data_IF_905210494050
#
_entry.id   IF_905210494050
#
_cell.length_a   1.000
_cell.length_b   1.000
_cell.length_c   1.000
_cell.angle_alpha   90.00
_cell.angle_beta   90.00
_cell.angle_gamma   90.00
#
_symmetry.space_group_name_H-M   'P 1'
#
loop_
_entity.id
_entity.type
_entity.pdbx_description
1 polymer ?
#
# COMPACT_ATOMS: atom_id res chain seq x y z
N UNK A 1 -25.06 4.08 8.86
CA UNK A 1 -24.36 4.62 7.76
C UNK A 1 -24.14 5.48 8.28
N UNK A 2 -22.81 5.47 7.17
CA UNK A 2 -21.24 6.94 7.52
C UNK A 2 -21.06 7.71 6.80
N UNK A 3 -21.13 9.01 6.56
CA UNK A 3 -20.92 10.51 5.99
C UNK A 3 -19.44 10.74 6.18
N UNK A 4 -18.90 10.54 4.96
CA UNK A 4 -17.72 11.80 5.08
C UNK A 4 -17.60 13.37 4.80
N UNK A 5 -17.16 14.06 5.24
CA UNK A 5 -17.57 15.48 4.74
C UNK A 5 -16.03 15.69 4.24
N UNK A 6 -15.77 16.61 3.00
CA UNK A 6 -14.24 16.98 2.92
C UNK A 6 -14.64 18.57 3.38
N UNK A 7 -13.95 18.65 4.24
CA UNK A 7 -13.57 20.50 4.99
C UNK A 7 -12.55 21.05 4.06
N UNK A 8 -11.43 20.70 3.21
CA UNK A 8 -10.72 21.38 2.71
C UNK A 8 -10.56 20.89 1.60
N UNK A 9 -10.34 21.75 0.44
CA UNK A 9 -9.82 21.03 -1.06
C UNK A 9 -8.63 20.64 -0.50
N UNK A 10 -8.52 19.77 -1.79
CA UNK A 10 -6.98 19.08 -1.69
C UNK A 10 -6.04 20.08 -2.60
N UNK A 11 -4.80 20.32 -2.38
CA UNK A 11 -4.04 21.30 -3.44
C UNK A 11 -3.48 20.63 -4.73
N UNK A 12 -3.77 21.68 -6.05
CA UNK A 12 -4.29 21.45 -6.90
C UNK A 12 -2.96 20.07 -7.39
N UNK A 13 -3.04 19.59 -7.91
CA UNK A 13 -1.86 18.79 -8.90
C UNK A 13 -1.80 16.85 -7.69
N UNK A 14 -1.94 17.71 -6.55
CA UNK A 14 -1.64 16.77 -5.23
C UNK A 14 -3.06 15.75 -4.82
N UNK A 15 -2.30 14.70 -4.28
CA UNK A 15 -2.82 13.55 -3.46
C UNK A 15 -2.98 13.85 -2.52
N UNK A 16 -3.92 13.98 -1.18
CA UNK A 16 -4.09 13.71 -0.04
C UNK A 16 -4.15 12.47 0.36
N UNK A 17 -3.50 11.43 1.31
CA UNK A 17 -3.85 10.28 1.88
C UNK A 17 -4.36 10.42 3.50
N UNK A 18 -5.68 9.69 3.73
CA UNK A 18 -6.12 9.90 5.42
C UNK A 18 -5.99 8.06 5.67
N UNK A 19 -5.95 7.91 6.85
CA UNK A 19 -6.55 6.82 6.85
C UNK A 19 -8.37 7.45 8.08
N UNK A 20 -9.26 6.29 7.79
CA UNK A 20 -10.63 6.19 8.43
C UNK A 20 -10.12 5.16 9.97
N UNK A 21 -10.35 5.81 10.64
CA UNK A 21 -10.22 4.38 11.85
C UNK A 21 -11.18 4.56 12.46
N UNK A 22 -11.73 3.17 12.40
CA UNK A 22 -13.31 2.76 12.94
C UNK A 22 -12.74 1.55 14.11
N UNK A 23 -13.53 2.14 15.54
CA UNK A 23 -13.09 1.31 16.54
C UNK A 23 -14.50 1.02 17.31
N UNK A 24 -14.31 -0.75 17.67
CA UNK A 24 -15.53 -1.10 18.33
C UNK A 24 -15.74 -0.92 19.96
N UNK A 25 -16.66 -0.19 20.20
CA UNK A 25 -16.94 0.24 21.69
C UNK A 25 -17.54 -1.27 22.25
N UNK A 26 -16.83 -1.31 23.32
CA UNK A 26 -17.65 -2.74 24.49
C UNK A 26 -19.21 -2.25 24.78
N UNK A 27 -20.32 -2.92 24.80
CA UNK A 27 -21.04 -2.74 25.68
C UNK A 27 -21.06 -3.52 26.29
N UNK A 28 -21.23 -2.59 27.83
CA UNK A 28 -21.22 -3.26 29.36
C UNK A 28 -22.77 -3.93 29.60
N UNK A 29 -22.73 -5.16 28.75
CA UNK A 29 -23.26 -6.54 29.57
C UNK A 29 -23.32 -7.09 30.26
N UNK A 30 -23.63 -6.49 31.42
CA UNK A 30 -24.33 -7.55 32.78
C UNK A 30 -22.92 -8.14 33.56
N UNK A 31 -23.08 -7.28 34.55
CA UNK A 31 -21.86 -7.72 35.47
C UNK A 31 -21.80 -8.50 36.27
N UNK A 32 -23.30 -9.37 36.03
CA UNK A 32 -23.86 -10.33 37.05
C UNK A 32 -23.31 -12.18 36.69
N UNK A 33 -21.98 -12.38 36.04
CA UNK A 33 -21.82 -13.48 34.84
C UNK A 33 -20.56 -13.17 35.20
N UNK A 34 -19.71 -14.64 35.13
CA UNK A 34 -18.06 -14.40 35.62
C UNK A 34 -17.87 -14.45 34.04
N UNK A 35 -16.60 -13.40 33.55
CA UNK A 35 -16.55 -13.62 32.11
C UNK A 35 -16.26 -14.82 31.95
N UNK A 36 -16.37 -16.06 31.69
CA UNK A 36 -15.62 -17.31 31.32
C UNK A 36 -15.36 -17.13 29.39
N UNK A 37 -14.94 -15.93 29.20
CA UNK A 37 -14.53 -15.61 27.43
C UNK A 37 -13.61 -14.72 27.27
N UNK A 38 -13.30 -14.66 26.22
CA UNK A 38 -11.61 -13.73 25.63
C UNK A 38 -13.00 -12.54 25.06
N UNK A 39 -13.00 -10.88 25.20
CA UNK A 39 -13.58 -10.26 24.64
C UNK A 39 -12.30 -9.69 23.65
N UNK A 40 -13.18 -9.92 22.57
CA UNK A 40 -11.92 -9.31 21.42
C UNK A 40 -12.95 -7.72 20.88
N UNK A 41 -12.34 -6.61 20.46
CA UNK A 41 -12.09 -5.21 20.26
C UNK A 41 -11.15 -5.43 19.45
N UNK A 42 -12.29 -4.78 17.79
CA UNK A 42 -11.90 -4.43 16.50
C UNK A 42 -11.75 -2.94 16.08
N UNK A 43 -10.31 -2.95 15.81
CA UNK A 43 -9.94 -1.56 15.00
C UNK A 43 -9.77 -1.80 13.73
N UNK A 44 -10.62 -0.92 12.70
CA UNK A 44 -10.37 -0.94 11.23
C UNK A 44 -9.52 0.11 10.73
N UNK A 45 -8.76 0.06 9.83
CA UNK A 45 -7.96 1.42 9.19
C UNK A 45 -8.08 0.95 7.74
N UNK A 46 -8.82 1.96 7.40
CA UNK A 46 -9.06 2.25 5.63
C UNK A 46 -8.66 3.06 5.07
N UNK A 47 -7.37 2.55 4.07
CA UNK A 47 -6.94 4.15 3.10
C UNK A 47 -8.03 5.04 2.53
N UNK A 48 -8.13 6.31 2.71
CA UNK A 48 -8.78 7.29 1.92
C UNK A 48 -7.84 8.13 1.06
N UNK A 49 -8.17 8.32 -0.41
CA UNK A 49 -7.13 8.87 -1.08
C UNK A 49 -8.08 10.38 -1.89
N UNK A 50 -7.72 11.54 -1.90
CA UNK A 50 -8.24 12.86 -2.08
C UNK A 50 -7.75 13.50 -3.03
N UNK A 51 -7.96 13.21 -4.79
CA UNK A 51 -7.71 13.97 -4.96
C UNK A 51 -7.57 15.52 -5.76
N UNK A 52 -6.35 16.51 -5.83
CA UNK A 52 -6.80 17.71 -6.61
C UNK A 52 -7.02 18.30 -7.33
N UNK A 53 -7.47 18.73 -8.32
CA UNK A 53 -7.46 19.63 -9.71
C UNK A 53 -6.62 18.88 -10.15
N UNK A 54 -6.80 18.51 -11.58
CA UNK A 54 -5.31 18.18 -12.20
C UNK A 54 -4.92 17.00 -12.44
N UNK A 55 -5.15 16.00 -10.96
CA UNK A 55 -5.22 14.45 -11.37
C UNK A 55 -6.32 14.31 -12.12
N UNK A 56 -6.44 13.42 -12.88
CA UNK A 56 -7.55 12.49 -13.68
C UNK A 56 -8.17 11.32 -12.70
N UNK A 57 -9.23 11.66 -12.95
CA UNK A 57 -10.19 10.87 -11.96
C UNK A 57 -11.29 9.83 -13.03
N UNK A 58 -11.50 8.53 -12.81
CA UNK A 58 -12.16 7.92 -12.97
C UNK A 58 -13.52 7.60 -12.38
N UNK A 59 -14.46 7.80 -12.01
CA UNK A 59 -15.28 7.43 -10.88
C UNK A 59 -16.25 6.33 -11.89
N UNK A 60 -16.07 5.02 -10.96
CA UNK A 60 -16.66 3.66 -10.55
C UNK A 60 -15.67 2.88 -11.28
N UNK A 61 -14.73 3.31 -11.32
CA UNK A 61 -13.38 2.21 -11.29
C UNK A 61 -13.02 1.65 -9.20
N UNK A 62 -12.60 0.67 -9.06
CA UNK A 62 -11.86 0.43 -8.01
C UNK A 62 -10.99 1.50 -7.05
N UNK A 63 -10.10 2.00 -8.22
CA UNK A 63 -9.45 3.32 -7.96
C UNK A 63 -9.16 4.07 -9.11
N UNK A 64 -10.16 4.80 -8.44
CA UNK A 64 -10.53 6.66 -9.00
C UNK A 64 -9.31 7.58 -9.57
N UNK A 65 -8.47 7.19 -9.77
CA UNK A 65 -6.71 7.36 -10.11
C UNK A 65 -5.70 6.59 -10.59
N UNK A 66 -4.98 6.48 -11.54
CA UNK A 66 -4.39 5.72 -12.16
C UNK A 66 -2.76 6.38 -11.57
N UNK A 67 -1.90 5.35 -11.48
CA UNK A 67 -0.80 5.38 -10.81
C UNK A 67 0.49 5.13 -12.11
N UNK A 68 0.85 6.16 -12.60
CA UNK A 68 2.10 6.19 -13.57
C UNK A 68 3.18 4.74 -13.32
N UNK A 69 3.08 4.05 -14.28
CA UNK A 69 4.29 2.69 -13.95
C UNK A 69 5.73 2.96 -13.95
N UNK A 70 5.42 3.77 -14.93
CA UNK A 70 7.06 4.65 -15.45
C UNK A 70 7.56 5.63 -14.44
N UNK A 71 6.92 5.95 -13.72
CA UNK A 71 7.75 7.27 -12.36
C UNK A 71 7.87 6.23 -11.01
N UNK A 72 7.55 4.85 -11.63
CA UNK A 72 8.25 4.14 -10.55
C UNK A 72 8.99 3.11 -10.77
N UNK A 73 10.25 3.29 -9.35
CA UNK A 73 11.22 2.28 -9.31
C UNK A 73 11.69 1.87 -7.95
N UNK A 74 12.47 1.08 -8.53
CA UNK A 74 12.54 0.00 -7.07
C UNK A 74 14.34 -0.49 -7.48
N UNK A 75 14.88 -0.54 -6.23
CA UNK A 75 16.40 -1.16 -5.88
C UNK A 75 16.76 -1.89 -4.85
N UNK A 76 17.00 -2.35 -4.52
CA UNK A 76 17.61 -3.35 -3.53
C UNK A 76 18.89 -2.15 -2.47
N UNK A 77 18.81 -1.93 -1.10
CA UNK A 77 19.60 -0.91 -0.43
C UNK A 77 19.66 -2.04 0.58
N UNK A 78 20.88 -2.05 1.69
CA UNK A 78 20.92 -2.53 2.43
C UNK A 78 21.37 -1.53 3.76
N UNK A 79 19.80 -1.78 5.13
CA UNK A 79 19.58 -1.32 6.55
C UNK A 79 20.21 -2.40 7.40
N UNK A 80 21.14 -1.88 8.50
CA UNK A 80 22.03 -2.87 9.28
C UNK A 80 22.28 -3.88 9.02
N UNK A 81 23.22 -4.09 7.77
CA UNK A 81 23.35 -5.22 7.14
C UNK A 81 22.49 -6.27 6.01
N UNK A 82 21.34 -6.41 6.39
CA UNK A 82 20.12 -6.71 5.54
C UNK A 82 19.70 -5.89 4.72
N UNK A 83 19.47 -7.11 3.56
CA UNK A 83 19.01 -6.31 2.20
C UNK A 83 17.40 -5.83 2.28
N UNK A 84 16.97 -4.82 1.81
CA UNK A 84 15.80 -4.34 1.52
C UNK A 84 15.23 -4.09 0.13
N UNK A 85 14.11 -4.44 -0.27
CA UNK A 85 13.47 -3.61 -1.54
C UNK A 85 13.17 -2.26 -0.93
N UNK A 86 13.55 -1.55 -2.02
CA UNK A 86 13.07 0.04 -1.67
C UNK A 86 12.42 0.64 -3.22
N UNK A 87 11.26 0.88 -3.00
CA UNK A 87 10.27 0.73 -4.08
C UNK A 87 9.83 2.53 -4.04
N UNK A 88 10.35 3.57 -4.81
CA UNK A 88 10.14 4.93 -5.05
C UNK A 88 9.00 5.28 -6.14
N UNK A 89 7.88 5.42 -5.72
CA UNK A 89 6.94 6.66 -6.18
C UNK A 89 6.85 7.86 -6.85
N UNK A 90 7.72 8.10 -7.94
CA UNK A 90 7.80 9.71 -8.11
C UNK A 90 6.34 10.36 -8.97
N UNK A 91 5.48 9.64 -9.05
CA UNK A 91 4.44 9.89 -9.72
C UNK A 91 3.62 10.69 -8.93
N UNK A 92 1.89 11.27 -9.01
CA UNK A 92 1.14 12.19 -8.53
C UNK A 92 0.09 11.71 -7.41
N UNK A 93 0.03 10.14 -7.93
CA UNK A 93 -0.90 8.91 -7.39
C UNK A 93 -0.38 8.37 -6.81
N UNK A 94 -0.81 7.34 -5.29
CA UNK A 94 -0.31 6.27 -4.79
C UNK A 94 -0.62 5.18 -5.53
N UNK A 95 0.56 4.08 -5.27
CA UNK A 95 0.65 3.16 -5.92
C UNK A 95 0.02 1.76 -4.74
N UNK A 96 -0.76 1.07 -4.99
CA UNK A 96 -1.00 -0.17 -4.40
C UNK A 96 0.00 -1.18 -4.50
N UNK A 97 0.66 -1.87 -3.54
CA UNK A 97 1.52 -3.16 -4.75
C UNK A 97 0.61 -4.63 -3.87
N UNK A 98 0.36 -5.33 -4.81
CA UNK A 98 -0.07 -6.74 -4.40
C UNK A 98 0.75 -7.24 -5.45
N UNK A 99 0.36 -9.02 -4.68
CA UNK A 99 1.30 -10.11 -5.64
C UNK A 99 2.89 -9.62 -5.90
N UNK A 100 3.41 -9.17 -4.95
CA UNK A 100 4.59 -8.64 -5.49
C UNK A 100 5.48 -10.07 -5.11
N UNK A 101 6.36 -10.00 -6.43
CA UNK A 101 7.40 -11.16 -5.81
C UNK A 101 8.65 -10.69 -6.45
N UNK A 102 9.76 -11.06 -6.80
CA UNK A 102 11.31 -10.47 -7.13
C UNK A 102 11.89 -12.15 -7.28
N UNK A 103 12.82 -11.86 -8.69
CA UNK A 103 13.40 -12.96 -9.04
C UNK A 103 14.36 -12.61 -8.85
N UNK A 104 15.51 -13.64 -8.96
CA UNK A 104 16.83 -14.11 -8.54
C UNK A 104 17.62 -14.94 -9.13
N UNK A 105 18.22 -15.10 -10.27
CA UNK A 105 18.51 -16.09 -11.11
C UNK A 105 17.22 -16.60 -11.73
N UNK A 106 17.64 -18.23 -11.22
CA UNK A 106 16.24 -18.95 -11.72
C UNK A 106 15.06 -19.26 -10.38
N UNK A 107 15.50 -18.64 -9.09
CA UNK A 107 14.67 -18.62 -7.88
C UNK A 107 13.98 -17.58 -8.19
N UNK A 108 12.16 -17.14 -8.00
CA UNK A 108 11.11 -16.41 -7.57
C UNK A 108 11.08 -16.91 -5.91
N UNK A 109 10.71 -15.35 -5.28
CA UNK A 109 10.20 -15.55 -4.28
C UNK A 109 8.81 -14.60 -3.94
N UNK A 110 8.10 -14.99 -3.20
CA UNK A 110 7.27 -14.04 -3.28
C UNK A 110 7.14 -13.09 -1.67
N UNK A 111 7.19 -11.85 -2.15
CA UNK A 111 7.21 -10.92 -0.71
C UNK A 111 5.55 -10.79 -0.03
N UNK A 112 4.77 -10.90 -0.92
CA UNK A 112 2.97 -10.76 -0.09
C UNK A 112 2.13 -11.42 -1.50
N UNK A 113 1.24 -12.50 -1.56
CA UNK A 113 0.46 -13.15 -1.89
C UNK A 113 -0.71 -11.94 -2.19
N UNK A 114 -1.17 -11.12 -0.93
CA UNK A 114 -1.64 -10.08 -0.67
C UNK A 114 -1.67 -8.80 -1.17
N UNK A 115 -2.42 -7.74 -0.31
CA UNK A 115 -1.29 -6.30 -0.18
C UNK A 115 0.39 -6.36 0.12
N UNK A 116 0.92 -5.63 -0.20
CA UNK A 116 2.53 -5.52 0.34
C UNK A 116 2.30 -4.38 0.85
N UNK A 117 2.14 -3.29 0.24
CA UNK A 117 1.42 -1.88 0.96
C UNK A 117 1.45 -1.10 -0.06
N UNK A 118 1.65 0.29 0.43
CA UNK A 118 1.24 1.60 -0.33
C UNK A 118 2.45 2.47 -0.60
N UNK A 119 3.10 2.97 -1.81
CA UNK A 119 3.71 4.01 -1.53
C UNK A 119 3.12 5.76 -2.57
N UNK A 120 3.24 6.63 -1.41
CA UNK A 120 2.56 7.64 -1.55
C UNK A 120 3.24 7.89 -2.48
N UNK A 121 2.54 9.43 -3.12
CA UNK A 121 3.45 10.18 -3.71
C UNK A 121 4.45 10.41 -3.63
N UNK A 122 5.68 11.09 -4.52
CA UNK A 122 6.46 11.58 -4.26
C UNK A 122 7.49 10.92 -2.84
N UNK A 123 6.97 9.69 -2.64
CA UNK A 123 7.84 9.10 -1.70
C UNK A 123 8.30 7.47 -1.71
N UNK A 124 8.93 6.93 -0.74
CA UNK A 124 9.71 5.54 -0.61
C UNK A 124 9.00 4.85 0.05
N UNK A 125 9.15 3.29 0.03
CA UNK A 125 8.80 2.59 1.25
C UNK A 125 9.59 1.34 1.02
N UNK A 126 9.73 0.41 1.83
CA UNK A 126 10.91 -0.59 2.32
C UNK A 126 10.42 -1.83 2.50
N UNK A 127 10.64 -2.48 2.36
CA UNK A 127 10.12 -4.11 2.62
C UNK A 127 11.55 -4.69 2.76
N UNK A 128 11.65 -5.75 3.94
CA UNK A 128 12.86 -6.60 4.38
C UNK A 128 12.67 -7.87 2.82
N UNK A 129 14.01 -8.31 2.50
CA UNK A 129 14.00 -9.10 0.99
C UNK A 129 13.62 -10.54 2.11
N UNK A 130 13.31 -11.72 1.61
CA UNK A 130 13.22 -12.71 2.33
C UNK A 130 15.12 -13.05 1.88
N UNK A 131 15.35 -14.55 3.01
CA UNK A 131 16.10 -15.09 3.37
C UNK A 131 16.90 -15.51 1.80
N UNK A 132 18.21 -15.08 1.65
CA UNK A 132 18.74 -15.57 0.20
C UNK A 132 18.38 -14.21 -1.47
N UNK A 133 17.48 -13.77 -0.95
CA UNK A 133 17.40 -12.16 -2.05
C UNK A 133 18.26 -11.70 -1.93
N UNK A 134 19.37 -11.18 -2.24
CA UNK A 134 19.98 -10.49 -1.79
C UNK A 134 20.41 -9.34 -2.70
N UNK A 135 20.23 -10.08 -4.42
CA UNK A 135 20.35 -8.85 -5.41
C UNK A 135 19.22 -9.39 -6.58
N UNK A 136 17.94 -9.52 -6.02
CA UNK A 136 16.83 -10.01 -7.39
C UNK A 136 16.79 -9.05 -8.20
N UNK A 137 17.08 -9.61 -9.77
CA UNK A 137 16.98 -8.79 -11.14
C UNK A 137 15.74 -8.25 -11.71
N UNK A 138 14.61 -8.63 -11.06
CA UNK A 138 13.18 -8.28 -11.71
C UNK A 138 12.36 -8.55 -10.16
N UNK A 139 11.66 -7.44 -10.00
CA UNK A 139 10.80 -7.33 -9.64
C UNK A 139 9.29 -7.47 -10.08
N UNK A 140 8.11 -8.30 -10.28
CA UNK A 140 6.55 -8.05 -10.34
C UNK A 140 5.84 -7.95 -9.32
N UNK A 141 4.66 -6.84 -9.78
CA UNK A 141 3.71 -6.73 -9.00
C UNK A 141 2.39 -5.91 -9.59
N UNK A 142 1.28 -6.61 -8.77
CA UNK A 142 0.04 -6.31 -9.18
C UNK A 142 -0.26 -4.60 -8.69
N UNK A 143 -0.52 -3.46 -9.45
CA UNK A 143 -0.99 -2.44 -9.16
C UNK A 143 -1.99 -1.77 -9.51
N UNK A 144 -2.55 -1.07 -7.92
CA UNK A 144 -4.05 -0.19 -8.03
C UNK A 144 -5.05 -1.38 -8.55
N UNK A 145 -4.93 -2.69 -8.57
CA UNK A 145 -6.13 -4.18 -8.98
C UNK A 145 -6.48 -3.45 -10.66
N UNK A 146 -5.96 -2.62 -11.59
CA UNK A 146 -6.19 -1.88 -12.40
C UNK A 146 -5.72 -3.58 -13.83
N UNK A 147 -5.41 -4.71 -13.34
CA UNK A 147 -5.62 -5.66 -14.39
C UNK A 147 -3.86 -5.13 -14.81
N UNK A 148 -2.84 -4.22 -14.57
CA UNK A 148 -1.71 -4.43 -14.90
C UNK A 148 -0.72 -4.67 -13.80
N UNK A 149 0.14 -6.03 -14.52
CA UNK A 149 1.49 -5.85 -13.48
C UNK A 149 2.70 -5.04 -14.14
N UNK A 150 3.36 -4.66 -12.81
CA UNK A 150 4.58 -3.66 -12.87
C UNK A 150 5.43 -5.19 -13.21
N UNK A 151 6.43 -5.17 -14.11
CA UNK A 151 7.21 -6.01 -14.71
C UNK A 151 8.57 -4.91 -14.87
N UNK A 152 9.34 -5.23 -14.12
CA UNK A 152 11.18 -4.61 -14.39
C UNK A 152 12.54 -4.83 -13.78
N UNK A 153 13.12 -4.43 -13.94
CA UNK A 153 14.44 -4.46 -13.28
C UNK A 153 14.61 -3.61 -12.26
N UNK A 154 15.72 -3.56 -11.48
CA UNK A 154 16.64 -2.41 -10.17
C UNK A 154 16.74 -1.52 -11.25
N UNK A 155 16.68 -0.49 -10.73
CA UNK A 155 17.27 1.03 -10.93
C UNK A 155 18.45 1.28 -10.25
N UNK A 156 19.29 1.86 -10.80
CA UNK A 156 20.94 1.68 -10.00
C UNK A 156 20.97 2.68 -9.04
#
# INVERSE_FOLDING_TARGET
>A
MIRLIKQTKAPDGAEQAYRIIVDEIPSSDNADTPPMGLKIQMRYSLPLFVYGQGIATWPGEEHHARASVPQLQWRVIRENGAPFLEVRNQGAVHVRLSKTSVRQGSETRSLADGLLGYVLPGSYRRWPLPPGMTQPTELTASINAQGGQWQSGPTR
#
